data_IF_679513232798
#
_entry.id   IF_679513232798
#
_cell.length_a   1.000
_cell.length_b   1.000
_cell.length_c   1.000
_cell.angle_alpha   90.00
_cell.angle_beta   90.00
_cell.angle_gamma   90.00
#
_symmetry.space_group_name_H-M   'P 1'
#
loop_
_entity.id
_entity.type
_entity.pdbx_description
1 polymer ?
#
# COMPACT_ATOMS: atom_id res chain seq x y z
N UNK A 1 10.97 -1.78 12.25
CA UNK A 1 11.49 -0.17 12.14
C UNK A 1 12.28 0.43 12.30
N UNK A 2 13.44 0.89 11.26
CA UNK A 2 14.75 1.23 11.97
C UNK A 2 15.31 2.21 12.96
N UNK A 3 15.59 1.57 13.53
CA UNK A 3 16.38 2.48 14.83
C UNK A 3 17.08 3.57 14.84
N UNK A 4 17.44 4.30 13.51
CA UNK A 4 17.95 5.19 12.99
C UNK A 4 17.39 7.10 12.85
N UNK A 5 18.03 7.64 14.06
CA UNK A 5 17.20 8.61 13.37
C UNK A 5 17.13 9.78 12.32
N UNK A 6 15.82 9.80 11.80
CA UNK A 6 15.90 10.15 10.45
C UNK A 6 16.17 11.89 10.95
N UNK A 7 16.97 12.61 9.94
CA UNK A 7 17.16 13.97 9.77
C UNK A 7 15.68 14.44 9.47
N UNK A 8 15.21 15.24 9.87
CA UNK A 8 14.04 15.46 9.83
C UNK A 8 13.95 16.91 8.89
N UNK A 9 15.18 17.70 9.42
CA UNK A 9 14.92 18.78 8.27
C UNK A 9 15.32 18.47 7.04
N UNK A 10 16.67 17.73 7.00
CA UNK A 10 16.44 17.29 5.46
C UNK A 10 14.87 16.08 4.51
N UNK A 11 13.96 15.74 5.47
CA UNK A 11 13.11 15.04 5.58
C UNK A 11 11.88 16.12 4.76
N UNK A 12 12.20 17.51 5.38
CA UNK A 12 11.00 18.08 5.21
C UNK A 12 11.02 18.68 3.80
N UNK A 13 12.54 19.61 3.48
CA UNK A 13 12.57 19.70 2.18
C UNK A 13 12.04 18.87 1.19
N UNK A 14 12.66 17.40 1.27
CA UNK A 14 12.77 16.88 0.35
C UNK A 14 11.38 16.37 -0.26
N UNK A 15 10.50 16.33 1.35
CA UNK A 15 8.59 16.24 0.36
C UNK A 15 7.92 17.69 0.53
N UNK A 16 8.50 18.77 0.82
CA UNK A 16 8.37 19.98 -0.06
C UNK A 16 8.43 19.86 -1.19
N UNK A 17 9.74 19.54 -2.04
CA UNK A 17 10.06 19.39 -2.95
C UNK A 17 9.71 18.84 -4.22
N UNK A 18 9.09 17.32 -3.71
CA UNK A 18 8.24 16.56 -4.38
C UNK A 18 6.74 16.73 -4.36
N UNK A 19 6.26 17.23 -3.04
CA UNK A 19 4.81 17.24 -3.24
C UNK A 19 4.27 18.45 -3.88
N UNK A 20 4.76 19.49 -4.60
CA UNK A 20 4.47 20.17 -5.50
C UNK A 20 3.03 20.99 -5.02
N UNK A 21 3.10 21.12 -3.60
CA UNK A 21 1.86 21.89 -3.61
C UNK A 21 1.29 23.37 -4.07
N UNK A 22 -0.14 23.55 -4.36
CA UNK A 22 -0.09 25.00 -4.55
C UNK A 22 -0.05 25.83 -3.20
N UNK A 23 -0.23 25.44 -2.43
CA UNK A 23 -0.07 26.37 -0.80
C UNK A 23 1.28 26.06 0.00
N UNK A 24 1.78 26.53 1.16
CA UNK A 24 2.72 25.70 1.68
C UNK A 24 2.18 24.95 2.96
N UNK A 25 3.00 23.89 2.80
CA UNK A 25 3.02 23.03 3.63
C UNK A 25 4.01 23.01 4.90
N UNK A 26 3.23 23.00 6.24
CA UNK A 26 3.92 23.08 7.68
C UNK A 26 4.04 21.57 8.48
N UNK A 27 5.29 22.07 8.84
CA UNK A 27 5.74 20.07 9.34
C UNK A 27 6.12 20.72 10.73
N UNK A 28 4.94 19.83 11.80
CA UNK A 28 5.16 19.94 13.26
C UNK A 28 5.23 18.83 13.64
N UNK A 29 6.65 18.35 14.49
CA UNK A 29 6.91 17.43 15.07
C UNK A 29 6.46 17.15 15.90
N UNK A 30 5.31 15.82 16.33
CA UNK A 30 5.05 16.03 17.83
C UNK A 30 5.47 15.00 19.19
N UNK A 31 6.60 13.89 18.43
CA UNK A 31 7.29 13.28 19.42
C UNK A 31 7.88 12.77 18.65
N UNK A 32 8.90 11.44 18.83
CA UNK A 32 10.34 10.67 18.61
C UNK A 32 9.51 10.32 16.48
N UNK A 33 8.80 9.72 16.48
CA UNK A 33 8.54 9.24 15.15
C UNK A 33 7.27 9.91 14.95
N UNK A 34 5.96 10.69 15.07
CA UNK A 34 5.60 11.43 14.72
C UNK A 34 5.40 12.67 13.91
N UNK A 35 4.49 13.23 13.21
CA UNK A 35 4.95 14.33 12.52
C UNK A 35 3.30 15.02 12.08
N UNK A 36 2.87 16.10 12.30
CA UNK A 36 1.34 16.59 11.73
C UNK A 36 2.16 17.37 10.71
N UNK A 37 1.32 17.12 9.73
CA UNK A 37 1.57 17.67 8.51
C UNK A 37 0.37 18.67 7.92
N UNK A 38 0.76 20.41 8.26
CA UNK A 38 -0.49 21.21 7.55
C UNK A 38 -0.39 21.71 6.71
N UNK A 39 -1.59 20.86 5.81
CA UNK A 39 -1.31 22.05 4.05
C UNK A 39 -1.94 22.98 4.20
N UNK A 40 -2.02 24.23 3.64
CA UNK A 40 -2.63 25.56 3.44
C UNK A 40 -4.08 24.95 2.58
N UNK A 41 -4.17 24.20 1.86
CA UNK A 41 -4.99 23.52 0.83
C UNK A 41 -5.75 22.03 0.91
N UNK A 42 -6.96 22.17 0.66
CA UNK A 42 -7.52 20.41 1.35
C UNK A 42 -7.20 19.71 -0.43
N UNK A 43 -7.15 20.34 -1.56
CA UNK A 43 -6.93 19.96 -2.56
C UNK A 43 -5.51 19.00 -2.47
N UNK A 44 -4.39 19.99 -2.23
CA UNK A 44 -3.17 19.38 -1.49
C UNK A 44 -3.35 18.15 -0.90
N UNK A 45 -3.75 18.43 0.42
CA UNK A 45 -3.60 17.08 1.52
C UNK A 45 -4.74 15.95 0.86
N UNK A 46 -5.91 16.37 0.07
CA UNK A 46 -6.68 15.50 -0.70
C UNK A 46 -5.48 14.49 -1.16
N UNK A 47 -4.88 15.17 -2.61
CA UNK A 47 -4.13 14.57 -3.52
C UNK A 47 -2.89 14.10 -3.08
N UNK A 48 -2.03 14.27 -1.62
CA UNK A 48 -1.36 13.58 -1.05
C UNK A 48 -1.58 12.19 -0.24
N UNK A 49 -2.74 12.44 0.75
CA UNK A 49 -3.44 10.91 0.77
C UNK A 49 -3.53 10.16 -0.03
N UNK A 50 -3.94 10.38 -1.62
CA UNK A 50 -4.64 9.81 -2.72
C UNK A 50 -3.17 9.04 -2.96
N UNK A 51 -1.70 9.66 -2.85
CA UNK A 51 -1.01 9.47 -3.62
C UNK A 51 0.15 8.40 -2.28
N UNK A 52 -0.16 8.03 -1.55
CA UNK A 52 -0.06 6.87 -0.80
C UNK A 52 0.06 5.70 -0.94
N UNK A 53 1.50 4.96 -0.93
CA UNK A 53 2.55 5.28 0.24
C UNK A 53 3.55 6.04 -0.54
N UNK A 54 3.91 6.61 0.87
CA UNK A 54 5.02 8.04 0.70
C UNK A 54 6.37 7.20 1.18
N UNK A 55 7.56 7.65 0.37
CA UNK A 55 8.98 6.92 0.93
C UNK A 55 9.61 8.20 1.36
N UNK A 56 10.28 8.06 2.45
CA UNK A 56 11.61 8.75 2.53
C UNK A 56 12.95 7.75 2.58
N UNK A 57 13.75 8.22 1.87
CA UNK A 57 14.75 7.20 2.02
C UNK A 57 14.89 5.75 1.82
N UNK A 58 14.29 5.29 1.23
CA UNK A 58 13.66 3.94 0.79
C UNK A 58 12.90 3.11 2.35
N UNK A 59 12.62 3.69 3.27
CA UNK A 59 11.83 4.06 4.55
C UNK A 59 10.21 4.56 4.06
N UNK A 60 9.74 3.91 4.63
CA UNK A 60 7.67 3.62 4.75
C UNK A 60 7.75 4.64 5.31
N UNK A 61 6.90 6.16 4.76
CA UNK A 61 6.54 7.58 5.34
C UNK A 61 4.62 7.59 5.61
N UNK A 62 4.35 6.66 6.41
CA UNK A 62 2.50 6.61 6.68
C UNK A 62 2.44 7.52 6.45
N UNK A 63 1.02 8.29 5.69
CA UNK A 63 0.62 9.44 5.71
C UNK A 63 -0.95 8.99 6.25
N UNK A 64 -1.76 9.74 7.29
CA UNK A 64 -3.30 9.58 7.74
C UNK A 64 -4.13 11.02 7.79
N UNK A 65 -4.89 11.05 7.37
CA UNK A 65 -5.73 12.26 7.67
C UNK A 65 -5.66 12.27 9.39
N UNK A 66 -5.57 13.43 9.88
CA UNK A 66 -5.77 14.07 11.02
C UNK A 66 -7.25 13.86 11.50
N UNK A 67 -7.95 12.97 12.25
CA UNK A 67 -9.10 13.22 13.41
C UNK A 67 -9.00 14.23 14.43
N UNK A 68 -9.59 15.22 14.75
CA UNK A 68 -9.95 15.87 16.03
C UNK A 68 -10.30 14.83 17.01
N UNK A 69 -9.48 14.46 18.31
CA UNK A 69 -9.94 14.19 19.24
C UNK A 69 -9.85 12.65 19.32
N UNK A 70 -8.86 12.32 18.24
CA UNK A 70 -8.30 10.75 17.85
C UNK A 70 -7.47 10.74 18.96
N UNK A 71 -6.96 9.78 19.69
CA UNK A 71 -5.93 9.34 20.39
C UNK A 71 -4.53 8.76 19.08
N UNK A 72 -3.05 9.18 19.53
CA UNK A 72 -1.96 8.72 18.56
C UNK A 72 -2.46 7.07 18.41
N UNK A 73 -2.31 6.74 19.96
CA UNK A 73 -2.36 5.12 19.76
C UNK A 73 -3.08 4.65 18.66
N UNK A 74 -4.46 5.30 18.52
CA UNK A 74 -5.35 5.02 17.81
C UNK A 74 -4.81 4.61 15.70
N UNK A 75 -3.85 5.12 15.68
CA UNK A 75 -3.54 5.64 14.74
C UNK A 75 -3.00 3.87 14.01
N UNK A 76 -3.44 3.15 13.35
CA UNK A 76 -2.87 1.87 12.98
C UNK A 76 -1.60 2.03 11.76
N UNK A 77 -0.56 2.85 12.17
CA UNK A 77 0.35 2.86 10.98
C UNK A 77 1.21 1.19 10.28
N UNK A 78 0.87 0.38 10.98
CA UNK A 78 1.56 -0.35 9.79
C UNK A 78 0.48 -0.94 8.77
N UNK A 79 -1.20 -0.65 8.95
CA UNK A 79 -2.03 -0.78 7.72
C UNK A 79 -1.65 0.39 7.01
N UNK A 80 -1.08 -0.08 5.69
CA UNK A 80 -0.86 0.64 4.48
C UNK A 80 -1.20 -0.05 3.29
N UNK A 81 -2.06 1.18 2.36
CA UNK A 81 -2.61 1.12 1.05
C UNK A 81 -0.84 0.83 0.35
N UNK A 82 -0.94 -0.24 -0.91
CA UNK A 82 -0.28 -0.39 -1.70
C UNK A 82 -1.38 -0.23 -2.92
N UNK A 83 -0.89 -0.18 -4.18
CA UNK A 83 -0.87 -0.50 -5.51
C UNK A 83 0.18 -1.74 -5.81
N UNK A 84 -1.09 -2.70 -5.95
CA UNK A 84 -0.65 -3.74 -6.41
C UNK A 84 -1.11 -4.22 -7.75
N UNK A 85 -0.42 -5.25 -8.62
CA UNK A 85 -0.37 -5.39 -10.11
C UNK A 85 -0.33 -6.95 -9.75
N UNK A 86 -0.92 -7.72 -10.51
CA UNK A 86 -1.45 -8.99 -10.38
C UNK A 86 -1.46 -9.48 -12.09
N UNK A 87 -0.52 -10.13 -12.06
CA UNK A 87 -0.14 -10.74 -13.74
C UNK A 87 -0.75 -12.99 -13.49
N UNK A 88 -0.93 -13.12 -14.62
CA UNK A 88 -0.99 -14.19 -15.39
C UNK A 88 -2.30 -15.10 -14.79
N UNK A 89 -3.02 -13.65 -15.06
CA UNK A 89 -4.90 -13.90 -14.43
C UNK A 89 -5.08 -14.27 -16.04
N UNK A 90 -5.92 -15.34 -16.67
CA UNK A 90 -6.67 -16.18 -18.05
C UNK A 90 -7.40 -14.35 -18.32
N UNK A 91 -7.29 -14.17 -19.82
CA UNK A 91 -7.72 -12.80 -20.21
C UNK A 91 -9.65 -13.33 -19.76
N UNK A 92 -9.92 -14.31 -19.89
CA UNK A 92 -11.17 -14.59 -19.98
C UNK A 92 -11.67 -14.47 -18.65
N UNK A 93 -10.64 -14.80 -17.53
CA UNK A 93 -11.03 -14.48 -16.29
C UNK A 93 -10.72 -13.26 -15.22
N UNK A 94 -10.16 -12.04 -16.57
CA UNK A 94 -9.35 -10.99 -16.07
C UNK A 94 -10.68 -10.04 -15.96
N UNK A 95 -11.96 -10.17 -14.41
CA UNK A 95 -12.74 -8.96 -14.49
C UNK A 95 -12.95 -8.43 -13.39
N UNK A 96 -13.68 -7.56 -12.79
CA UNK A 96 -13.72 -6.97 -12.01
C UNK A 96 -14.12 -7.99 -10.44
N UNK A 97 -14.84 -8.80 -9.75
CA UNK A 97 -14.66 -9.92 -9.26
C UNK A 97 -13.57 -10.51 -8.92
N UNK A 98 -13.05 -11.18 -9.77
CA UNK A 98 -11.74 -11.73 -9.64
C UNK A 98 -10.91 -10.29 -9.34
N UNK A 99 -11.23 -9.28 -9.84
CA UNK A 99 -10.33 -8.74 -9.18
C UNK A 99 -10.49 -8.57 -7.56
N UNK A 100 -11.85 -8.41 -6.82
CA UNK A 100 -12.36 -8.10 -5.67
C UNK A 100 -11.66 -9.16 -4.82
N UNK A 101 -12.01 -10.18 -5.58
CA UNK A 101 -11.42 -11.92 -4.92
C UNK A 101 -10.28 -11.78 -4.31
N UNK A 102 -9.41 -11.94 -5.46
CA UNK A 102 -7.88 -11.51 -5.51
C UNK A 102 -7.19 -10.83 -4.47
N UNK A 103 -8.02 -9.32 -5.01
CA UNK A 103 -7.37 -8.53 -3.32
C UNK A 103 -8.32 -8.99 -2.10
N UNK A 104 -9.30 -9.44 -1.65
CA UNK A 104 -9.29 -9.26 -0.80
C UNK A 104 -8.57 -10.90 0.12
N UNK A 105 -8.09 -11.93 -0.50
CA UNK A 105 -6.64 -13.02 0.03
C UNK A 105 -5.48 -11.82 -0.06
N UNK A 106 -5.29 -10.87 -0.38
CA UNK A 106 -4.30 -9.91 0.00
C UNK A 106 -4.63 -8.91 0.41
N UNK A 107 -5.45 -8.80 1.22
CA UNK A 107 -5.84 -7.29 2.46
C UNK A 107 -7.54 -6.76 2.11
N UNK A 108 -7.53 -5.53 2.44
CA UNK A 108 -8.83 -4.67 2.15
C UNK A 108 -8.62 -4.09 1.14
N UNK A 109 -9.49 -4.22 0.48
CA UNK A 109 -9.57 -3.62 -1.55
C UNK A 109 -10.10 -2.31 -0.88
N UNK A 110 -9.23 -1.39 -1.69
CA UNK A 110 -9.86 0.55 -1.49
C UNK A 110 -9.79 0.49 -2.76
N UNK A 111 -9.41 0.43 -3.92
CA UNK A 111 -9.86 0.60 -5.47
C UNK A 111 -8.99 -0.47 -6.34
N UNK A 112 -9.71 -0.47 -7.38
CA UNK A 112 -9.47 -1.25 -8.86
C UNK A 112 -9.55 -0.50 -9.74
N UNK A 113 -8.38 -0.97 -10.94
CA UNK A 113 -7.91 -0.62 -11.93
C UNK A 113 -7.16 -1.37 -13.24
N UNK A 114 -8.37 -2.04 -13.53
CA UNK A 114 -8.52 -3.57 -14.56
C UNK A 114 -8.56 -2.91 -16.10
N UNK A 115 -8.31 -1.45 -16.31
CA UNK A 115 -8.00 -0.99 -17.72
C UNK A 115 -7.25 0.27 -18.03
N UNK A 116 -6.77 -0.04 -19.18
CA UNK A 116 -6.06 0.89 -19.56
C UNK A 116 -6.94 2.31 -19.99
N UNK A 117 -6.02 3.44 -20.48
CA UNK A 117 -6.55 4.71 -20.58
C UNK A 117 -7.98 4.57 -22.05
N UNK A 118 -7.84 3.67 -22.81
CA UNK A 118 -8.48 3.49 -23.88
C UNK A 118 -9.67 2.10 -23.48
N UNK A 119 -10.24 1.83 -22.00
CA UNK A 119 -11.07 0.85 -21.80
C UNK A 119 -10.22 -0.41 -22.38
N UNK A 120 -9.44 -0.69 -22.67
CA UNK A 120 -8.91 -2.36 -23.02
C UNK A 120 -7.93 -2.80 -21.87
N UNK A 121 -8.37 -4.59 -22.08
CA UNK A 121 -7.95 -4.99 -21.22
C UNK A 121 -6.04 -4.71 -20.87
N UNK A 122 -6.00 -4.68 -19.38
CA UNK A 122 -4.31 -4.99 -19.87
C UNK A 122 -3.28 -6.03 -19.59
N UNK A 123 -2.19 -6.61 -19.25
CA UNK A 123 -1.49 -7.55 -18.82
C UNK A 123 -1.63 -8.23 -17.39
N UNK A 124 -1.91 -7.19 -16.45
CA UNK A 124 -2.65 -6.98 -15.36
C UNK A 124 -3.93 -6.76 -15.08
N UNK A 125 -4.18 -7.10 -13.67
CA UNK A 125 -4.96 -6.27 -12.73
C UNK A 125 -4.56 -5.49 -11.87
N UNK A 126 -4.61 -4.37 -12.09
CA UNK A 126 -3.72 -3.31 -10.73
C UNK A 126 -4.71 -2.83 -9.81
N UNK A 127 -4.81 -3.48 -8.38
CA UNK A 127 -5.47 -3.07 -7.73
C UNK A 127 -5.08 -2.24 -6.21
N UNK A 128 -5.78 -1.33 -5.42
CA UNK A 128 -5.19 -0.75 -4.53
C UNK A 128 -5.82 -1.54 -3.63
N UNK A 129 -4.56 -2.12 -2.15
CA UNK A 129 -5.00 -2.65 -1.03
C UNK A 129 -4.59 -2.74 0.14
N UNK A 130 -4.84 -2.18 1.21
CA UNK A 130 -3.89 -1.69 2.47
C UNK A 130 -3.65 -3.35 2.89
N UNK A 131 -2.84 -3.59 3.48
CA UNK A 131 -1.80 -4.55 3.72
C UNK A 131 -1.36 -4.33 5.53
N UNK A 132 -1.33 -5.21 6.32
CA UNK A 132 -0.46 -5.09 7.32
C UNK A 132 1.34 -5.33 6.89
N UNK A 133 1.99 -3.90 6.49
CA UNK A 133 3.36 -3.86 6.55
C UNK A 133 4.06 -5.08 7.85
N UNK A 134 3.71 -5.46 8.70
CA UNK A 134 4.51 -5.90 9.51
C UNK A 134 4.54 -7.51 9.62
N UNK A 135 3.80 -8.11 8.44
CA UNK A 135 3.86 -9.41 7.90
C UNK A 135 4.66 -9.67 6.30
N UNK A 136 5.11 -10.76 6.05
CA UNK A 136 5.71 -10.88 5.28
C UNK A 136 4.77 -10.46 4.03
N UNK A 137 5.26 -10.25 2.97
CA UNK A 137 4.88 -9.84 1.49
C UNK A 137 3.94 -10.70 0.94
N UNK A 138 2.97 -10.95 0.19
CA UNK A 138 2.58 -12.46 -0.59
C UNK A 138 2.96 -12.22 -1.92
N UNK A 139 3.28 -13.22 -2.35
CA UNK A 139 4.46 -13.15 -3.82
C UNK A 139 3.34 -13.80 -4.76
N UNK A 140 2.82 -14.61 -4.20
CA UNK A 140 1.41 -15.14 -5.41
C UNK A 140 0.02 -15.30 -4.58
N UNK A 141 -1.27 -15.43 -5.95
CA UNK A 141 -2.56 -16.01 -5.11
C UNK A 141 -2.83 -17.26 -6.22
N UNK A 142 -3.41 -17.72 -5.56
CA UNK A 142 -4.02 -18.91 -6.83
C UNK A 142 -5.51 -18.66 -6.92
N UNK A 143 -5.58 -18.18 -8.10
CA UNK A 143 -7.06 -18.60 -8.20
C UNK A 143 -7.10 -19.69 -8.89
N UNK A 144 -8.72 -20.28 -8.41
CA UNK A 144 -9.11 -21.42 -8.77
C UNK A 144 -10.34 -21.10 -9.68
N UNK A 145 -10.23 -21.40 -11.09
CA UNK A 145 -11.42 -21.68 -12.09
C UNK A 145 -12.85 -22.40 -11.78
N UNK A 146 -13.50 -21.61 -12.04
CA UNK A 146 -14.89 -23.14 -12.43
C UNK A 146 -14.91 -24.65 -11.87
N UNK A 147 -13.78 -24.89 -13.77
CA UNK A 147 -13.34 -26.51 -13.82
C UNK A 147 -12.66 -26.84 -13.20
N UNK A 148 -12.01 -26.23 -11.87
CA UNK A 148 -11.21 -26.58 -10.60
C UNK A 148 -10.23 -26.13 -11.09
N UNK A 149 -9.78 -25.81 -12.38
CA UNK A 149 -8.28 -25.38 -13.10
C UNK A 149 -7.90 -24.78 -12.11
N UNK A 150 -6.19 -24.54 -11.88
CA UNK A 150 -5.31 -23.41 -10.29
C UNK A 150 -4.65 -22.55 -11.19
N UNK A 151 -4.76 -21.62 -11.01
CA UNK A 151 -3.74 -20.87 -11.54
C UNK A 151 -2.81 -20.05 -11.02
N UNK A 152 -1.46 -20.26 -10.81
CA UNK A 152 -0.70 -19.47 -9.99
C UNK A 152 -0.76 -17.80 -10.62
N UNK A 153 -0.94 -16.82 -9.81
CA UNK A 153 -1.05 -15.62 -10.64
C UNK A 153 0.00 -14.78 -9.21
N UNK A 154 1.26 -14.02 -10.04
CA UNK A 154 2.10 -13.39 -9.64
C UNK A 154 2.16 -11.90 -9.35
N UNK A 155 2.47 -11.51 -7.98
CA UNK A 155 2.15 -10.16 -7.41
C UNK A 155 3.17 -8.97 -7.38
N UNK A 156 3.42 -8.43 -7.90
CA UNK A 156 4.26 -6.82 -7.76
C UNK A 156 3.66 -5.97 -7.07
N UNK A 157 3.97 -5.17 -6.03
CA UNK A 157 4.06 -3.84 -5.80
C UNK A 157 4.78 -2.99 -5.97
N UNK A 158 3.85 -1.82 -6.44
CA UNK A 158 4.14 -0.48 -6.93
C UNK A 158 5.18 0.62 -5.76
N UNK A 159 6.27 0.92 -6.07
CA UNK A 159 6.67 1.60 -4.60
C UNK A 159 6.70 0.71 -3.05
N UNK A 160 7.45 -0.35 -3.57
CA UNK A 160 7.80 -1.17 -2.45
C UNK A 160 9.21 -0.74 -1.73
N UNK A 161 8.92 -0.60 -0.56
CA UNK A 161 10.12 0.19 0.40
C UNK A 161 11.13 -0.65 0.64
N UNK A 162 12.28 -0.38 0.51
CA UNK A 162 13.15 -1.48 1.30
C UNK A 162 12.60 -2.66 1.98
N UNK A 163 12.63 -3.91 1.89
CA UNK A 163 12.33 -5.41 2.65
C UNK A 163 13.13 -6.21 2.59
N UNK A 164 13.29 -7.57 3.52
CA UNK A 164 14.11 -8.04 3.67
C UNK A 164 13.98 -9.28 2.81
N UNK A 165 14.69 -10.05 2.39
CA UNK A 165 14.90 -10.83 0.92
C UNK A 165 14.60 -12.76 1.61
N UNK A 166 15.19 -12.51 2.84
CA UNK A 166 14.42 -13.80 3.50
C UNK A 166 13.46 -13.78 3.85
N UNK A 167 12.89 -12.77 4.82
CA UNK A 167 11.91 -13.07 5.70
C UNK A 167 10.57 -12.06 5.47
N UNK A 168 10.64 -11.13 3.93
CA UNK A 168 9.36 -10.59 3.46
C UNK A 168 9.26 -9.61 3.73
N UNK A 169 9.53 -9.44 5.08
CA UNK A 169 9.22 -7.87 5.99
C UNK A 169 9.47 -6.28 5.61
N UNK A 170 9.15 -5.66 5.65
CA UNK A 170 8.85 -4.14 4.82
C UNK A 170 9.75 -3.78 6.52
N UNK A 171 10.94 -2.83 5.85
CA UNK A 171 11.81 -2.09 6.54
C UNK A 171 12.60 -2.93 7.15
N UNK A 172 12.99 -4.36 6.99
CA UNK A 172 14.01 -4.76 7.52
C UNK A 172 14.47 -4.97 6.11
N UNK A 173 16.19 -5.26 7.13
CA UNK A 173 17.27 -5.26 5.87
C UNK A 173 17.67 -7.01 6.00
N UNK A 174 18.17 -7.79 4.72
CA UNK A 174 18.35 -8.99 4.71
C UNK A 174 19.81 -9.45 5.39
N UNK A 175 20.65 -8.43 5.80
CA UNK A 175 21.60 -8.43 6.92
C UNK A 175 21.65 -8.52 8.58
N UNK A 176 20.30 -8.23 8.75
CA UNK A 176 20.05 -7.46 10.05
C UNK A 176 18.57 -9.01 10.14
N UNK A 177 18.22 -9.77 9.83
CA UNK A 177 17.00 -9.76 9.67
C UNK A 177 17.75 -11.41 10.36
N UNK A 178 16.86 -11.77 11.57
CA UNK A 178 16.45 -12.77 12.74
C UNK A 178 16.65 -13.92 12.29
N UNK A 179 16.04 -14.34 11.07
CA UNK A 179 15.78 -15.57 9.92
C UNK A 179 17.28 -15.94 9.41
N UNK A 180 18.03 -15.28 9.18
CA UNK A 180 19.58 -15.24 8.67
C UNK A 180 20.19 -16.59 9.17
N UNK A 181 20.36 -17.39 10.05
CA UNK A 181 21.01 -18.12 11.00
C UNK A 181 19.85 -19.22 9.97
N UNK A 182 19.00 -19.52 10.23
CA UNK A 182 17.73 -20.41 9.75
C UNK A 182 17.74 -20.52 8.40
N UNK A 183 18.35 -19.69 7.65
CA UNK A 183 18.33 -19.57 6.59
C UNK A 183 19.93 -20.09 5.48
N UNK A 184 20.72 -19.95 6.34
CA UNK A 184 21.86 -20.23 6.21
C UNK A 184 22.46 -21.85 5.80
N UNK A 185 21.40 -22.48 7.19
CA UNK A 185 21.26 -23.70 7.54
C UNK A 185 20.84 -24.88 6.58
N UNK A 186 19.92 -24.37 5.88
CA UNK A 186 18.71 -24.69 4.72
C UNK A 186 20.16 -24.92 3.90
N UNK A 187 21.13 -24.18 3.23
CA UNK A 187 22.01 -24.58 2.02
C UNK A 187 21.18 -23.77 0.50
N UNK A 188 20.29 -23.22 1.14
CA UNK A 188 19.33 -22.49 0.05
C UNK A 188 20.06 -21.39 -0.55
N UNK A 189 20.81 -20.99 -1.20
CA UNK A 189 21.17 -19.51 -1.92
C UNK A 189 20.20 -18.80 -2.79
N UNK A 190 19.00 -19.23 -2.63
CA UNK A 190 17.42 -18.83 -3.40
C UNK A 190 16.90 -18.64 -2.01
N UNK A 191 17.18 -16.65 -2.24
CA UNK A 191 15.94 -15.94 -1.33
C UNK A 191 14.64 -16.09 -1.81
N UNK A 192 13.79 -16.29 -0.40
CA UNK A 192 12.17 -16.53 -0.86
C UNK A 192 11.74 -15.58 -2.01
N UNK A 193 12.10 -13.90 -1.71
CA UNK A 193 12.05 -12.83 -2.22
C UNK A 193 12.84 -12.20 -2.79
N UNK A 194 12.73 -11.13 -3.29
CA UNK A 194 13.62 -10.69 -4.30
C UNK A 194 12.87 -9.21 -5.02
N UNK A 195 14.03 -8.38 -5.71
CA UNK A 195 14.00 -7.34 -6.68
C UNK A 195 12.27 -7.35 -7.18
N UNK A 196 12.17 -9.23 -8.04
CA UNK A 196 11.23 -9.17 -8.74
C UNK A 196 9.75 -9.17 -8.03
N UNK A 197 9.23 -8.79 -7.22
CA UNK A 197 8.57 -7.80 -6.44
C UNK A 197 8.27 -6.58 -6.57
N UNK A 198 9.16 -5.77 -7.54
CA UNK A 198 8.75 -4.51 -8.01
C UNK A 198 8.23 -4.76 -9.70
N UNK A 199 7.43 -4.10 -9.81
CA UNK A 199 6.85 -3.91 -11.31
C UNK A 199 8.85 -3.12 -12.37
N UNK A 200 8.98 -4.41 -13.03
CA UNK A 200 9.99 -3.32 -14.32
C UNK A 200 9.19 -1.95 -14.95
N UNK A 201 9.73 -1.07 -14.24
CA UNK A 201 9.68 0.38 -15.03
C UNK A 201 10.64 0.35 -16.41
N UNK A 202 9.79 0.25 -17.37
CA UNK A 202 10.05 0.38 -18.84
C UNK A 202 10.52 1.55 -18.60
N UNK A 203 12.00 1.67 -19.92
CA UNK A 203 12.70 3.25 -20.11
C UNK A 203 11.79 4.22 -20.19
N UNK A 204 12.75 5.44 -20.05
CA UNK A 204 11.52 6.77 -19.94
C UNK A 204 11.15 6.71 -21.35
N UNK A 205 10.08 6.03 -21.44
CA UNK A 205 8.81 6.69 -22.20
C UNK A 205 8.35 7.48 -21.28
N UNK A 206 7.98 8.72 -21.63
CA UNK A 206 7.44 10.15 -20.85
C UNK A 206 6.23 9.56 -21.33
N UNK A 207 5.36 9.19 -19.94
CA UNK A 207 4.13 9.42 -19.46
C UNK A 207 4.08 9.75 -17.81
N UNK A 208 4.26 11.16 -17.97
CA UNK A 208 4.02 11.94 -16.48
C UNK A 208 2.26 11.57 -16.50
N UNK A 209 1.96 11.07 -15.06
CA UNK A 209 0.64 10.22 -14.19
C UNK A 209 -0.52 11.19 -15.20
N UNK A 210 -0.62 9.62 -16.26
CA UNK A 210 -1.49 9.41 -16.85
C UNK A 210 -2.72 8.46 -15.94
N UNK A 211 -3.88 9.54 -15.43
CA UNK A 211 -5.11 8.75 -15.03
C UNK A 211 -5.60 7.89 -16.07
N UNK A 212 -5.50 6.60 -15.06
CA UNK A 212 -6.40 5.52 -16.24
C UNK A 212 -7.80 5.67 -15.48
N UNK A 213 -8.53 5.76 -16.73
CA UNK A 213 -10.03 6.26 -16.55
C UNK A 213 -11.04 5.14 -16.10
N UNK A 214 -10.29 3.98 -15.40
CA UNK A 214 -10.89 2.86 -14.98
C UNK A 214 -10.74 2.86 -13.25
N UNK A 215 -10.10 4.05 -12.56
CA UNK A 215 -9.99 3.56 -11.31
C UNK A 215 -11.86 3.58 -10.48
N UNK A 216 -11.77 2.63 -10.07
CA UNK A 216 -13.52 2.24 -9.13
C UNK A 216 -12.64 2.42 -7.74
N UNK A 217 -13.14 3.05 -7.07
CA UNK A 217 -13.18 3.46 -5.42
C UNK A 217 -14.28 2.44 -4.81
N UNK A 218 -13.87 1.74 -3.90
CA UNK A 218 -14.52 0.86 -3.03
C UNK A 218 -15.13 1.72 -1.80
N UNK A 219 -16.20 2.18 -1.28
CA UNK A 219 -16.70 2.78 -0.67
C UNK A 219 -17.04 1.56 0.56
N UNK A 220 -16.46 1.47 1.37
CA UNK A 220 -17.15 0.97 2.96
C UNK A 220 -18.94 1.25 3.09
N UNK A 221 -19.47 0.37 3.07
CA UNK A 221 -20.92 0.77 3.82
C UNK A 221 -20.68 0.66 4.81
N UNK A 222 -20.52 1.96 5.50
CA UNK A 222 -20.95 2.46 7.16
C UNK A 222 -22.93 1.43 7.14
N UNK A 223 -22.52 0.34 7.97
CA UNK A 223 -23.95 0.19 8.76
C UNK A 223 -23.97 1.25 9.69
N UNK A 224 -25.15 1.55 9.34
CA UNK A 224 -25.88 2.50 10.23
C UNK A 224 -26.79 1.65 11.37
N UNK A 225 -26.76 0.81 12.07
CA UNK A 225 -27.24 0.43 13.22
C UNK A 225 -26.07 -0.24 14.33
N UNK A 226 -26.24 1.13 15.25
CA UNK A 226 -25.73 0.38 16.69
C UNK A 226 -26.27 1.88 17.94
N UNK A 227 -27.26 2.65 16.94
CA UNK A 227 -27.72 3.73 18.31
C UNK A 227 -29.32 3.72 18.29
N UNK A 228 -29.70 2.37 18.97
CA UNK A 228 -31.09 2.40 19.79
C UNK A 228 -31.20 1.14 20.72
N UNK A 229 -31.09 1.74 21.84
CA UNK A 229 -31.77 1.34 22.92
C UNK A 229 -31.23 1.93 24.38
N UNK A 230 -31.46 2.90 24.85
CA UNK A 230 -31.15 3.47 26.24
C UNK A 230 -32.43 4.29 26.68
N UNK A 231 -33.17 3.94 26.46
CA UNK A 231 -34.55 5.29 27.09
C UNK A 231 -35.89 4.52 27.27
N UNK A 232 -36.01 4.20 28.45
CA UNK A 232 -36.99 3.93 29.46
C UNK A 232 -37.71 2.78 30.10
N UNK A 233 -37.06 2.63 31.52
CA UNK A 233 -37.89 2.60 32.93
C UNK A 233 -37.18 3.07 33.72
N UNK A 234 -37.83 4.09 34.84
CA UNK A 234 -39.66 3.95 34.62
C UNK A 234 -39.79 3.41 36.05
N UNK A 235 -39.13 3.30 37.30
CA UNK A 235 -39.85 3.55 38.63
C UNK A 235 -38.81 4.22 39.78
#
# INVERSE_FOLDING_TARGET
MSGEKVNREAMYRVLKSLWFTKEEVNFVALNDGTILVKFGNIEDRTRMLNLTPWLFDQSLFPLFPFVKGQEMDDYEFNIMPFWIRIYNIPFEQMDREVAIDVGKAIGEVVAIDCHDKNGRWTEYIRIRVKIDVLRPLRRVVHLVGSEGTETVCTIKYERLPAFCYICGLIGDTTQKCNRKEEHLETNNLNFQYGSWLRPQLGGPTQARCNRRNGIAILEKKINPREETNGNKEGM
#
